data_IF_058268704317
#
_entry.id   IF_058268704317
#
_cell.length_a   1.000
_cell.length_b   1.000
_cell.length_c   1.000
_cell.angle_alpha   90.00
_cell.angle_beta   90.00
_cell.angle_gamma   90.00
#
_symmetry.space_group_name_H-M   'P 1'
#
loop_
_entity.id
_entity.type
_entity.pdbx_description
1 polymer ?
#
# COMPACT_ATOMS: atom_id res chain seq x y z
N UNK A 1 9.37 4.58 5.21
CA UNK A 1 8.07 3.80 5.13
C UNK A 1 8.43 2.34 4.72
N UNK A 2 8.84 2.96 3.58
CA UNK A 2 8.71 1.31 2.72
C UNK A 2 9.36 0.22 3.15
N UNK A 3 10.78 0.12 3.39
CA UNK A 3 11.18 -0.56 4.43
C UNK A 3 10.74 -1.11 5.17
N UNK A 4 10.02 -0.61 6.62
CA UNK A 4 9.21 -1.06 7.72
C UNK A 4 8.07 -2.14 6.50
N UNK A 5 6.89 -1.63 5.47
CA UNK A 5 6.09 -2.31 5.09
C UNK A 5 6.96 -3.29 4.31
N UNK A 6 7.79 -3.66 3.57
CA UNK A 6 8.82 -4.57 2.97
C UNK A 6 9.17 -5.71 4.15
N UNK A 7 9.74 -5.16 5.58
CA UNK A 7 9.83 -6.22 6.66
C UNK A 7 8.68 -6.81 6.81
N UNK A 8 7.58 -6.32 6.62
CA UNK A 8 6.21 -6.71 7.23
C UNK A 8 5.72 -7.93 6.55
N UNK A 9 5.61 -7.90 4.99
CA UNK A 9 5.14 -8.92 3.79
C UNK A 9 6.38 -9.75 4.14
N UNK A 10 7.47 -9.28 4.20
CA UNK A 10 8.53 -10.50 4.31
C UNK A 10 8.68 -11.79 5.66
N UNK A 11 7.98 -11.17 6.61
CA UNK A 11 8.52 -11.90 7.96
C UNK A 11 7.00 -11.87 8.69
N UNK A 12 5.69 -11.72 8.29
CA UNK A 12 4.72 -11.97 8.52
C UNK A 12 3.45 -12.35 7.50
N UNK A 13 3.28 -13.92 7.66
CA UNK A 13 2.26 -14.42 6.43
C UNK A 13 0.99 -13.32 5.86
N UNK A 14 -0.07 -12.62 7.31
CA UNK A 14 -0.06 -11.96 6.91
C UNK A 14 -0.75 -11.16 8.00
N UNK A 15 -1.98 -10.00 7.88
CA UNK A 15 -2.22 -8.94 8.98
C UNK A 15 -2.70 -9.69 10.89
N UNK A 16 -3.06 -10.68 10.72
CA UNK A 16 -3.83 -11.21 11.40
C UNK A 16 -2.45 -12.08 12.26
N UNK A 17 -0.87 -12.41 11.85
CA UNK A 17 0.01 -13.03 11.89
C UNK A 17 0.82 -11.93 12.58
N UNK A 18 0.48 -10.72 12.73
CA UNK A 18 1.70 -9.33 13.28
C UNK A 18 1.03 -9.50 15.05
N UNK A 19 1.73 -8.85 16.07
CA UNK A 19 1.54 -9.23 17.28
C UNK A 19 1.04 -7.74 17.20
N UNK A 20 0.25 -7.37 18.52
CA UNK A 20 -0.34 -6.09 18.95
C UNK A 20 0.68 -4.69 18.73
N UNK A 21 0.18 -3.37 18.78
CA UNK A 21 1.12 -2.81 18.21
C UNK A 21 2.10 -2.04 18.36
N UNK A 22 1.93 -2.67 20.57
CA UNK A 22 3.00 -1.93 21.03
C UNK A 22 4.68 -2.86 20.96
N UNK A 23 4.05 -4.13 20.86
CA UNK A 23 5.05 -5.26 20.84
C UNK A 23 5.66 -5.23 19.06
N UNK A 24 4.89 -4.83 18.27
CA UNK A 24 5.32 -4.53 16.84
C UNK A 24 6.47 -3.17 16.72
N UNK A 25 6.07 -2.28 17.37
CA UNK A 25 6.57 -1.07 17.65
C UNK A 25 8.28 -1.59 18.05
N UNK A 26 8.15 -1.90 19.03
CA UNK A 26 9.26 -2.27 19.86
C UNK A 26 10.06 -3.42 18.97
N UNK A 27 9.78 -4.61 18.29
CA UNK A 27 10.57 -5.08 17.31
C UNK A 27 11.10 -4.17 16.22
N UNK A 28 10.41 -3.24 15.26
CA UNK A 28 10.73 -2.45 14.65
C UNK A 28 11.52 -1.38 14.80
N UNK A 29 10.99 -0.80 15.94
CA UNK A 29 12.89 -0.33 16.64
C UNK A 29 13.84 -0.89 17.40
N UNK A 30 14.03 -2.44 17.74
CA UNK A 30 14.85 -2.82 17.80
C UNK A 30 15.84 -3.29 16.43
N UNK A 31 15.17 -3.22 15.51
CA UNK A 31 15.65 -3.42 13.73
C UNK A 31 16.32 -2.33 13.35
N UNK A 32 16.26 -1.32 13.94
CA UNK A 32 16.62 0.17 13.60
C UNK A 32 15.95 0.84 12.43
N UNK A 33 14.23 0.87 12.75
CA UNK A 33 13.74 1.65 12.09
C UNK A 33 12.92 2.83 12.92
N UNK A 34 12.71 4.10 11.90
CA UNK A 34 12.68 5.51 12.42
C UNK A 34 11.88 5.32 13.10
N UNK A 35 11.32 6.29 14.12
CA UNK A 35 9.98 6.49 14.98
C UNK A 35 8.87 6.96 13.90
N UNK A 36 9.33 7.44 12.94
CA UNK A 36 8.16 8.18 12.12
C UNK A 36 7.68 6.98 10.89
N UNK A 37 8.73 6.00 10.76
CA UNK A 37 8.31 5.34 9.70
C UNK A 37 7.38 4.02 10.28
N UNK A 38 7.66 3.68 11.44
CA UNK A 38 7.44 2.60 12.61
C UNK A 38 5.78 3.47 12.91
N UNK A 39 5.67 4.71 13.56
CA UNK A 39 3.86 5.08 13.47
C UNK A 39 3.45 5.43 12.48
N UNK A 40 3.67 5.48 11.35
CA UNK A 40 2.93 5.94 9.77
C UNK A 40 2.74 4.25 9.57
N UNK A 41 3.59 3.56 9.53
CA UNK A 41 3.35 1.52 9.18
C UNK A 41 2.10 1.45 9.80
N UNK A 42 2.36 1.54 11.25
CA UNK A 42 1.13 0.93 12.65
C UNK A 42 -0.13 1.70 12.55
N UNK A 43 -0.01 3.10 12.51
CA UNK A 43 -1.16 3.76 11.68
C UNK A 43 -1.89 3.04 10.46
N UNK A 44 -1.40 2.86 9.28
CA UNK A 44 -2.15 2.14 8.13
C UNK A 44 -2.93 0.63 8.24
N UNK A 45 -1.45 0.05 9.36
CA UNK A 45 -1.99 -1.44 9.84
C UNK A 45 -3.67 -1.15 10.83
N UNK A 46 -3.82 -0.33 11.46
CA UNK A 46 -4.68 0.15 12.11
C UNK A 46 -5.79 0.30 11.37
N UNK A 47 -5.86 1.06 10.26
CA UNK A 47 -6.97 1.37 9.40
C UNK A 47 -7.09 0.37 8.87
N UNK A 48 -6.55 -0.67 8.01
CA UNK A 48 -6.46 -1.80 7.48
C UNK A 48 -7.47 -2.93 8.23
N UNK A 49 -6.83 -3.13 9.64
CA UNK A 49 -7.57 -3.83 10.65
C UNK A 49 -9.19 -3.60 10.92
N UNK A 50 -9.25 -2.12 10.85
CA UNK A 50 -10.51 -1.74 11.30
C UNK A 50 -11.46 -1.33 10.02
N UNK A 51 -11.02 -1.38 8.68
CA UNK A 51 -11.88 -1.00 8.16
C UNK A 51 -12.83 -2.27 7.95
N UNK A 52 -13.96 -2.12 7.99
CA UNK A 52 -15.28 -3.12 8.16
C UNK A 52 -15.46 -3.60 6.43
N UNK A 53 -15.72 -5.01 6.42
CA UNK A 53 -16.00 -5.18 5.29
C UNK A 53 -17.00 -4.82 4.93
N UNK A 54 -17.17 -3.70 3.62
CA UNK A 54 -18.10 -2.86 3.50
C UNK A 54 -18.90 -3.36 2.56
N UNK A 55 -19.76 -3.84 2.43
CA UNK A 55 -20.99 -5.04 1.71
C UNK A 55 -20.52 -4.03 0.28
N UNK A 56 -19.83 -5.23 -0.57
CA UNK A 56 -19.89 -4.92 -1.92
C UNK A 56 -20.49 -3.45 -2.60
N UNK A 57 -19.99 -2.88 -2.14
CA UNK A 57 -20.86 -1.86 -3.12
C UNK A 57 -19.88 -1.56 -4.36
N UNK A 58 -20.03 -3.06 -4.94
CA UNK A 58 -19.73 -3.52 -6.47
C UNK A 58 -19.49 -2.18 -7.37
N UNK A 59 -18.46 -1.22 -7.49
CA UNK A 59 -18.20 -0.18 -8.40
C UNK A 59 -18.41 -1.39 -9.44
N UNK A 60 -18.97 -0.71 -10.49
CA UNK A 60 -19.23 -1.43 -11.83
C UNK A 60 -17.71 -1.46 -12.70
N UNK A 61 -17.65 -2.71 -13.06
CA UNK A 61 -16.08 -2.75 -13.66
C UNK A 61 -15.90 -1.75 -14.82
N UNK A 62 -17.21 -1.00 -15.03
CA UNK A 62 -16.54 -0.14 -16.49
C UNK A 62 -16.57 1.23 -15.57
N UNK A 63 -16.90 1.26 -14.44
CA UNK A 63 -17.09 2.68 -13.80
C UNK A 63 -15.66 3.13 -14.03
N UNK A 64 -15.13 4.39 -14.50
CA UNK A 64 -14.19 5.38 -14.31
C UNK A 64 -14.26 6.12 -13.07
N UNK A 65 -13.06 5.81 -12.18
CA UNK A 65 -12.63 6.71 -11.32
C UNK A 65 -12.45 8.13 -11.53
N UNK A 66 -12.43 9.26 -11.26
CA UNK A 66 -12.81 10.40 -11.24
C UNK A 66 -11.81 11.23 -9.95
N UNK A 67 -10.55 11.89 -10.19
CA UNK A 67 -9.70 12.10 -9.53
C UNK A 67 -10.68 14.24 -8.94
N UNK A 68 -10.60 14.15 -7.95
CA UNK A 68 -11.09 15.73 -7.20
C UNK A 68 -9.62 16.84 -7.69
N UNK A 69 -9.71 18.01 -7.18
CA UNK A 69 -8.68 18.95 -7.65
C UNK A 69 -7.70 19.14 -6.49
N UNK A 70 -8.12 18.42 -5.70
CA UNK A 70 -7.02 18.30 -4.51
C UNK A 70 -6.45 17.23 -4.78
N UNK A 71 -6.64 15.66 -4.97
CA UNK A 71 -6.27 14.84 -5.13
C UNK A 71 -4.92 15.27 -6.40
N UNK A 72 -5.22 15.27 -7.52
CA UNK A 72 -4.67 16.05 -8.70
C UNK A 72 -3.39 16.64 -8.49
N UNK A 73 -3.92 17.59 -7.68
CA UNK A 73 -2.59 18.32 -7.25
C UNK A 73 -1.82 17.45 -6.52
N UNK A 74 -2.01 16.86 -5.52
CA UNK A 74 -0.99 15.79 -4.71
C UNK A 74 -0.04 14.26 -5.79
N UNK A 75 -1.03 14.01 -6.22
CA UNK A 75 -1.03 12.68 -6.90
C UNK A 75 -0.07 13.23 -8.65
N UNK A 76 0.68 12.50 -8.56
CA UNK A 76 1.41 12.54 -9.87
C UNK A 76 0.73 12.00 -10.95
N UNK A 77 1.08 12.20 -12.08
CA UNK A 77 0.24 11.41 -13.22
C UNK A 77 0.33 10.48 -13.25
N UNK A 78 2.14 10.07 -12.90
CA UNK A 78 2.45 8.34 -13.30
C UNK A 78 1.95 7.69 -12.04
N UNK A 79 1.61 8.07 -10.77
CA UNK A 79 0.83 7.34 -9.98
C UNK A 79 -0.14 7.20 -10.03
N UNK A 80 -1.23 8.45 -11.02
CA UNK A 80 -2.59 7.72 -11.13
C UNK A 80 -2.58 6.65 -12.19
N UNK A 81 -2.04 6.79 -13.34
CA UNK A 81 -1.51 5.85 -14.65
C UNK A 81 -1.65 4.07 -13.83
N UNK A 82 -0.42 4.27 -12.68
CA UNK A 82 -0.44 3.13 -12.11
C UNK A 82 -1.66 2.20 -11.39
N UNK A 83 -2.42 3.10 -10.51
CA UNK A 83 -3.55 2.97 -10.02
C UNK A 83 -4.79 2.23 -11.26
N UNK A 84 -4.39 3.23 -12.23
CA UNK A 84 -5.34 2.86 -13.28
C UNK A 84 -5.24 1.56 -13.82
N UNK A 85 -4.12 0.80 -14.12
CA UNK A 85 -3.30 -0.07 -14.85
C UNK A 85 -3.85 -1.79 -14.15
N UNK A 86 -3.41 -0.89 -12.68
CA UNK A 86 -3.85 -1.96 -11.74
C UNK A 86 -5.64 -2.36 -11.35
N UNK A 87 -6.45 -1.66 -11.20
CA UNK A 87 -7.32 -1.44 -11.68
C UNK A 87 -8.20 -2.74 -12.97
N UNK A 88 -7.83 -1.93 -13.75
CA UNK A 88 -8.18 -2.69 -14.85
C UNK A 88 -7.51 -3.79 -15.29
N UNK A 89 -6.39 -4.18 -14.78
CA UNK A 89 -6.06 -5.38 -15.01
C UNK A 89 -6.43 -6.60 -13.92
N UNK A 90 -7.80 -5.76 -12.74
CA UNK A 90 -8.15 -6.74 -11.55
C UNK A 90 -7.67 -7.04 -10.70
N UNK A 91 -6.12 -5.93 -10.05
CA UNK A 91 -5.03 -6.75 -9.74
C UNK A 91 -5.28 -5.54 -8.50
N UNK A 92 -6.35 -4.80 -8.44
CA UNK A 92 -6.79 -4.31 -7.01
C UNK A 92 -8.16 -4.08 -7.37
N UNK A 93 -9.15 -4.08 -6.13
CA UNK A 93 -10.72 -3.43 -6.38
C UNK A 93 -10.57 -1.60 -6.01
N UNK A 94 -12.28 -1.55 -6.38
CA UNK A 94 -12.16 -0.14 -5.79
C UNK A 94 -11.82 0.40 -4.53
N UNK A 95 -12.13 -0.81 -3.73
CA UNK A 95 -12.10 -0.42 -1.89
C UNK A 95 -10.51 -0.40 -1.74
N UNK A 96 -9.28 -1.00 -2.35
CA UNK A 96 -8.03 -1.07 -2.38
C UNK A 96 -7.49 -0.03 -2.87
N UNK A 97 -8.01 0.25 -3.86
CA UNK A 97 -7.68 1.52 -4.57
C UNK A 97 -7.74 3.13 -3.79
N UNK A 98 -9.10 3.12 -3.41
CA UNK A 98 -9.39 4.18 -2.41
C UNK A 98 -8.19 4.21 -1.23
N UNK A 99 -7.97 3.28 -0.29
CA UNK A 99 -6.81 3.12 0.40
C UNK A 99 -5.57 3.41 0.24
N UNK A 100 -5.41 3.02 -1.18
CA UNK A 100 -3.99 3.57 -1.52
C UNK A 100 -3.92 5.16 -1.62
N UNK A 101 -5.15 5.41 -2.37
CA UNK A 101 -4.92 6.90 -2.67
C UNK A 101 -5.08 7.75 -1.04
N UNK A 102 -5.78 7.38 -0.69
CA UNK A 102 -6.01 7.92 0.51
C UNK A 102 -4.73 8.12 1.50
N UNK A 103 -4.23 6.73 1.47
CA UNK A 103 -2.67 6.70 2.13
C UNK A 103 -1.38 7.50 1.53
N UNK A 104 -1.57 8.01 0.38
CA UNK A 104 -0.78 8.43 -0.36
C UNK A 104 -0.91 10.40 -0.04
N UNK A 105 -2.14 10.47 -0.15
CA UNK A 105 -2.33 12.19 0.17
C UNK A 105 -2.20 12.46 1.87
N UNK A 106 -2.12 11.73 2.78
CA UNK A 106 -1.02 11.80 3.78
C UNK A 106 0.28 11.65 3.67
N UNK A 107 0.97 11.45 2.71
CA UNK A 107 2.67 11.52 2.69
C UNK A 107 2.92 12.65 2.51
N UNK A 108 4.17 13.17 2.95
CA UNK A 108 4.47 14.24 2.41
C UNK A 108 5.02 14.32 0.60
N UNK A 109 4.10 15.28 0.04
CA UNK A 109 4.75 15.31 -1.54
C UNK A 109 6.01 14.69 -1.87
N UNK A 110 6.79 14.62 -1.65
CA UNK A 110 8.31 14.04 -1.81
C UNK A 110 8.37 13.13 -1.65
N UNK A 111 7.36 12.03 -1.24
CA UNK A 111 7.64 10.53 -0.84
C UNK A 111 6.58 9.83 -1.90
N UNK A 112 5.56 10.87 -2.33
CA UNK A 112 4.12 10.42 -3.37
C UNK A 112 4.60 9.88 -4.37
N UNK A 113 5.53 8.83 -4.55
CA UNK A 113 6.12 8.25 -5.77
C UNK A 113 5.56 7.01 -6.26
N UNK A 114 5.86 6.50 -7.54
CA UNK A 114 5.35 5.30 -8.45
C UNK A 114 5.43 3.90 -7.15
N UNK A 115 6.92 4.15 -6.87
CA UNK A 115 7.43 2.76 -6.11
C UNK A 115 7.06 2.56 -4.55
N UNK A 116 6.19 4.07 -4.20
CA UNK A 116 5.69 4.34 -2.98
C UNK A 116 4.11 3.71 -2.77
N UNK A 117 3.51 4.21 -4.33
CA UNK A 117 2.46 3.68 -4.73
C UNK A 117 2.12 2.12 -4.74
N UNK A 118 3.10 1.55 -5.39
CA UNK A 118 3.28 -0.08 -5.22
C UNK A 118 3.13 -0.51 -3.96
N UNK A 119 4.28 -0.41 -3.06
CA UNK A 119 4.37 -0.39 -1.97
C UNK A 119 2.88 -0.61 -1.03
N UNK A 120 2.70 0.49 -0.96
CA UNK A 120 1.36 0.72 -0.59
C UNK A 120 0.16 0.31 -1.12
N UNK A 121 0.22 -0.26 -2.67
CA UNK A 121 -0.68 -1.44 -2.90
C UNK A 121 -0.51 -3.09 -2.25
N UNK A 122 0.94 -3.29 -2.53
CA UNK A 122 1.27 -4.41 -1.71
C UNK A 122 0.66 -4.24 -0.26
N UNK A 123 1.06 -3.76 0.18
CA UNK A 123 0.63 -3.62 1.63
C UNK A 123 -1.06 -4.08 2.36
N UNK A 124 -1.77 -3.32 0.96
CA UNK A 124 -3.59 -3.51 1.05
C UNK A 124 -3.85 -4.80 0.64
N UNK A 125 -3.40 -5.04 -0.47
CA UNK A 125 -3.38 -6.44 -0.93
C UNK A 125 -2.32 -7.99 -0.08
N UNK A 126 -1.89 -7.59 0.68
CA UNK A 126 -1.22 -8.58 1.51
C UNK A 126 -2.08 -8.98 3.13
N UNK A 127 -2.56 -7.14 3.19
CA UNK A 127 -3.77 -7.43 4.44
C UNK A 127 -5.00 -8.03 4.43
N UNK A 128 -5.69 -7.93 3.05
CA UNK A 128 -7.21 -8.27 2.05
C UNK A 128 -6.46 -9.46 1.72
N UNK A 129 -5.33 -10.38 2.02
CA UNK A 129 -4.60 -11.51 1.43
C UNK A 129 -5.50 -11.81 0.01
N UNK A 130 -5.37 -10.77 -0.14
CA UNK A 130 -5.78 -10.93 -2.23
C UNK A 130 -4.80 -11.52 -3.26
N UNK A 131 -5.40 -12.41 -3.75
CA UNK A 131 -4.97 -12.91 -4.77
C UNK A 131 -4.51 -12.20 -6.08
N UNK A 132 -3.36 -12.03 -6.61
CA UNK A 132 -2.50 -11.45 -7.64
C UNK A 132 -2.07 -12.49 -8.79
N UNK A 133 -2.27 -11.69 -9.94
CA UNK A 133 -1.71 -12.41 -11.06
C UNK A 133 -0.20 -12.22 -10.64
N UNK A 134 0.79 -13.27 -11.44
CA UNK A 134 2.38 -13.59 -11.31
C UNK A 134 3.07 -12.43 -11.87
N UNK A 135 2.57 -11.96 -13.25
CA UNK A 135 3.67 -11.08 -13.42
C UNK A 135 3.35 -9.98 -13.18
N UNK A 136 2.35 -9.05 -12.87
CA UNK A 136 1.85 -7.81 -11.65
C UNK A 136 2.31 -8.02 -10.27
N UNK A 137 2.71 -9.20 -9.81
CA UNK A 137 3.10 -9.45 -8.63
C UNK A 137 4.74 -8.81 -8.43
N UNK A 138 5.38 -9.77 -9.21
CA UNK A 138 6.69 -9.73 -9.44
C UNK A 138 7.40 -8.07 -10.31
N UNK A 139 6.22 -7.62 -10.78
CA UNK A 139 6.29 -5.82 -11.10
C UNK A 139 6.33 -5.18 -9.65
N UNK A 140 5.02 -5.50 -9.28
CA UNK A 140 4.82 -4.45 -7.65
C UNK A 140 6.18 -4.96 -6.35
N UNK A 141 6.57 -6.16 -6.36
CA UNK A 141 7.51 -6.66 -5.74
C UNK A 141 9.34 -6.06 -5.95
N UNK A 142 8.66 -5.70 -7.36
CA UNK A 142 10.39 -4.85 -7.75
C UNK A 142 10.66 -3.30 -6.69
N UNK A 143 9.05 -2.30 -6.48
CA UNK A 143 9.51 -2.03 -5.11
C UNK A 143 9.76 -1.96 -3.52
N UNK A 144 9.61 -2.93 -3.70
CA UNK A 144 10.08 -3.59 -2.34
C UNK A 144 11.98 -3.67 -2.16
N UNK A 145 12.33 -3.93 -3.27
CA UNK A 145 13.71 -4.09 -3.08
C UNK A 145 14.65 -3.20 -3.57
N UNK A 146 14.11 -1.92 -3.70
CA UNK A 146 14.62 -0.62 -4.04
C UNK A 146 15.95 -0.11 -3.63
N UNK A 147 17.05 -1.30 -3.34
CA UNK A 147 18.41 -0.06 -3.86
C UNK A 147 19.24 -1.74 -3.44
N UNK A 148 19.03 -2.67 -4.73
CA UNK A 148 19.87 -3.27 -5.39
C UNK A 148 19.21 -3.80 -7.00
N UNK A 149 20.05 -3.08 -7.47
CA UNK A 149 20.73 -2.87 -9.29
C UNK A 149 20.64 -1.37 -9.48
N UNK A 150 22.17 -0.74 -9.26
CA UNK A 150 22.68 -0.28 -10.71
C UNK A 150 24.07 -0.92 -10.50
N UNK A 151 25.10 -1.11 -11.36
CA UNK A 151 26.68 -0.64 -11.01
C UNK A 151 26.98 0.32 -11.68
#
# INVERSE_FOLDING_TARGET
>A
MADVIAFLIKHFYDLDACPPPSDLGQILEDIGFNDIEINQALMLLEVLANCPEVSETQYHRDAIRVYCEEELKSLPQDVISLLYLLDDAEAINGEQREFVVHALQHLPPEEITVDMAKVLTLLVLWAHKSELPALIGAELMMALHGKAVMH
#
